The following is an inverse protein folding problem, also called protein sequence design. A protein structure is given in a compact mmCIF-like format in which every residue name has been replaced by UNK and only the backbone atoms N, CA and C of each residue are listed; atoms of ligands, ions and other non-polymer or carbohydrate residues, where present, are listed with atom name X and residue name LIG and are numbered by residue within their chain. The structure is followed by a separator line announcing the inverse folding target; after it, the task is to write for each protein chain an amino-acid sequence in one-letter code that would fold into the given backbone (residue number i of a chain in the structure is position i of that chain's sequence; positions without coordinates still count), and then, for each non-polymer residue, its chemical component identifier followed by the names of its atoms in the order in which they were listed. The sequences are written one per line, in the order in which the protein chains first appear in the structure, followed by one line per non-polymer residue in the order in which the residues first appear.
data_IF_256916182854
#
_entry.id   IF_256916182854
#
_cell.length_a   1.000
_cell.length_b   1.000
_cell.length_c   1.000
_cell.angle_alpha   90.00
_cell.angle_beta   90.00
_cell.angle_gamma   90.00
#
_symmetry.space_group_name_H-M   'P 1'
#
loop_
_entity.id
_entity.type
_entity.pdbx_description
1 polymer ?
#
# COMPACT_ATOMS: atom_id res chain seq x y z
N UNK A 1 35.83 46.00 8.72
CA UNK A 1 36.16 47.19 8.44
C UNK A 1 35.52 46.95 7.28
N UNK A 2 33.83 47.38 7.80
CA UNK A 2 33.01 47.60 6.25
C UNK A 2 33.22 48.19 5.08
N UNK A 3 32.61 48.69 4.08
CA UNK A 3 31.83 49.09 3.36
C UNK A 3 30.59 48.42 2.19
N UNK A 4 29.41 48.35 1.92
CA UNK A 4 28.25 49.46 2.13
C UNK A 4 27.64 49.07 0.88
N UNK A 5 26.16 49.29 1.39
CA UNK A 5 24.94 49.06 0.49
C UNK A 5 24.99 50.52 -0.52
N UNK A 6 24.07 49.99 -1.45
CA UNK A 6 23.42 50.84 -2.41
C UNK A 6 22.07 51.54 -2.02
N UNK A 7 21.51 52.42 -2.03
CA UNK A 7 20.32 53.42 -1.93
C UNK A 7 19.82 52.95 -2.76
N UNK A 8 17.89 52.80 -2.65
CA UNK A 8 17.29 54.19 -2.15
C UNK A 8 16.46 55.03 -3.24
N UNK A 9 15.14 55.02 -3.63
CA UNK A 9 14.66 55.93 -4.07
C UNK A 9 13.53 55.63 -4.83
N UNK A 10 11.78 55.69 -4.37
CA UNK A 10 11.09 56.63 -4.68
C UNK A 10 10.05 55.69 -5.48
N UNK A 11 8.89 55.85 -5.46
CA UNK A 11 7.27 56.80 -4.80
C UNK A 11 6.89 56.72 -6.43
N UNK A 12 5.50 56.33 -6.06
CA UNK A 12 4.34 56.52 -7.17
C UNK A 12 3.71 56.06 -8.19
N UNK A 13 2.49 55.29 -8.60
CA UNK A 13 1.30 56.09 -8.08
C UNK A 13 0.78 56.14 -10.04
N UNK A 14 -0.98 55.65 -9.89
CA UNK A 14 -1.37 55.68 -11.26
C UNK A 14 -0.98 54.43 -11.68
N UNK A 15 -1.83 53.94 -12.87
CA UNK A 15 -3.35 54.21 -13.21
C UNK A 15 -4.12 52.84 -13.99
N UNK A 16 -5.12 52.55 -13.74
CA UNK A 16 -6.27 51.83 -14.44
C UNK A 16 -5.39 51.35 -15.85
N UNK A 17 -6.27 50.08 -16.17
CA UNK A 17 -5.69 49.51 -17.54
C UNK A 17 -6.54 48.37 -17.31
N UNK A 18 -7.97 48.47 -17.86
CA UNK A 18 -9.51 47.43 -17.74
C UNK A 18 -8.25 46.90 -19.05
N UNK A 19 -8.46 45.25 -19.19
CA UNK A 19 -8.61 44.51 -20.54
C UNK A 19 -8.48 43.11 -20.65
N UNK A 20 -9.66 42.73 -19.99
CA UNK A 20 -10.12 41.28 -20.92
C UNK A 20 -8.74 40.18 -21.24
N UNK A 21 -8.98 38.99 -21.04
CA UNK A 21 -9.00 38.00 -21.20
C UNK A 21 -8.32 36.36 -20.57
N UNK A 22 -8.50 35.57 -20.23
CA UNK A 22 -8.56 34.34 -19.89
C UNK A 22 -8.68 33.67 -20.42
N UNK A 23 -7.72 32.48 -21.51
CA UNK A 23 -7.90 31.48 -20.92
C UNK A 23 -6.44 30.67 -20.79
N UNK A 24 -6.37 30.41 -19.40
CA UNK A 24 -5.21 30.01 -18.80
C UNK A 24 -5.98 28.18 -19.48
N UNK A 25 -4.76 27.16 -20.32
CA UNK A 25 -4.50 26.25 -20.05
C UNK A 25 -3.31 25.61 -21.23
N UNK A 26 -2.28 26.31 -21.12
CA UNK A 26 -1.02 25.59 -21.44
C UNK A 26 -0.81 23.79 -21.12
N UNK A 27 -0.48 23.19 -21.54
CA UNK A 27 0.52 22.41 -21.68
C UNK A 27 0.42 20.87 -22.03
N UNK A 28 1.05 20.99 -23.16
CA UNK A 28 1.61 19.63 -23.93
C UNK A 28 1.55 18.08 -23.53
N UNK A 29 1.23 17.61 -24.34
CA UNK A 29 1.57 16.08 -24.74
C UNK A 29 2.68 15.36 -24.61
N UNK A 30 2.67 14.39 -23.94
CA UNK A 30 3.51 13.21 -23.61
C UNK A 30 2.57 12.23 -23.71
N UNK A 31 3.23 11.02 -24.87
CA UNK A 31 2.47 9.11 -24.65
C UNK A 31 3.85 9.01 -23.88
N UNK A 32 3.27 8.10 -22.91
CA UNK A 32 3.95 7.22 -22.21
C UNK A 32 3.60 5.93 -22.70
N UNK A 33 3.85 4.39 -22.40
CA UNK A 33 4.07 3.56 -22.81
C UNK A 33 3.70 2.80 -21.33
N UNK A 34 2.50 1.77 -20.79
CA UNK A 34 2.39 1.74 -19.83
C UNK A 34 2.34 0.13 -20.20
N UNK A 35 3.38 -0.10 -19.82
CA UNK A 35 4.32 -1.46 -19.24
C UNK A 35 3.27 -2.56 -18.14
N UNK A 36 2.88 -3.91 -18.93
CA UNK A 36 2.29 -4.81 -18.18
C UNK A 36 1.65 -4.85 -17.65
N UNK A 37 0.16 -5.08 -17.59
CA UNK A 37 -1.00 -5.10 -16.66
C UNK A 37 -0.97 -5.91 -15.77
N UNK A 38 0.05 -5.98 -14.85
CA UNK A 38 0.24 -7.52 -14.18
C UNK A 38 -1.26 -7.54 -13.41
N UNK A 39 -1.29 -8.59 -12.62
CA UNK A 39 -2.81 -9.34 -11.85
C UNK A 39 -3.38 -8.65 -11.30
N UNK A 40 -2.24 -7.80 -10.05
CA UNK A 40 -2.75 -7.17 -9.43
C UNK A 40 -3.85 -5.93 -10.03
N UNK A 41 -3.46 -5.49 -11.37
CA UNK A 41 -4.30 -4.32 -11.59
C UNK A 41 -5.55 -5.11 -12.32
N UNK A 42 -5.74 -6.06 -12.48
CA UNK A 42 -7.11 -7.07 -12.29
C UNK A 42 -8.23 -7.34 -11.39
N UNK A 43 -7.24 -7.59 -10.76
CA UNK A 43 -7.81 -7.28 -9.10
C UNK A 43 -8.48 -5.95 -8.52
N UNK A 44 -8.18 -5.21 -8.64
CA UNK A 44 -8.17 -3.40 -8.89
C UNK A 44 -9.17 -3.36 -9.92
N UNK A 45 -9.51 -3.32 -10.76
CA UNK A 45 -10.21 -3.43 -11.86
C UNK A 45 -11.80 -4.32 -11.32
N UNK A 46 -11.59 -4.81 -10.86
CA UNK A 46 -13.09 -5.94 -10.79
C UNK A 46 -13.36 -5.35 -9.41
N UNK A 47 -12.84 -4.70 -8.31
CA UNK A 47 -13.63 -3.93 -7.15
C UNK A 47 -14.25 -2.57 -7.90
N UNK A 48 -14.02 -1.88 -8.90
CA UNK A 48 -14.02 -0.32 -9.43
C UNK A 48 -15.18 -0.79 -10.50
N UNK A 49 -15.54 -2.02 -10.67
CA UNK A 49 -16.96 -2.80 -11.31
C UNK A 49 -18.35 -2.64 -10.37
N UNK A 50 -17.72 -3.15 -9.25
CA UNK A 50 -18.69 -3.49 -8.25
C UNK A 50 -19.20 -1.85 -7.51
N UNK A 51 -18.54 -0.93 -7.85
CA UNK A 51 -19.00 0.59 -7.39
C UNK A 51 -20.39 1.10 -8.51
N UNK A 52 -20.39 0.49 -9.79
CA UNK A 52 -21.11 1.12 -10.69
C UNK A 52 -22.41 0.58 -10.62
N UNK A 53 -23.30 -0.16 -9.87
CA UNK A 53 -24.18 -0.96 -9.80
C UNK A 53 -25.16 -0.97 -8.94
N UNK A 54 -25.02 -0.58 -8.06
CA UNK A 54 -26.23 -0.64 -7.12
C UNK A 54 -27.22 0.58 -6.57
N UNK A 55 -27.69 1.70 -7.41
CA UNK A 55 -28.95 2.73 -7.07
C UNK A 55 -30.28 1.92 -7.23
N UNK A 56 -30.61 1.68 -5.58
CA UNK A 56 -31.60 0.78 -5.52
C UNK A 56 -31.18 1.37 -4.29
N UNK A 57 -32.77 1.88 -3.40
CA UNK A 57 -32.32 2.08 -2.07
C UNK A 57 -33.48 1.21 -1.07
N UNK A 58 -33.23 0.69 -0.19
CA UNK A 58 -33.84 0.83 1.13
C UNK A 58 -34.02 0.98 1.97
N UNK A 59 -35.23 2.00 2.64
CA UNK A 59 -35.59 2.51 3.71
C UNK A 59 -35.10 2.34 5.03
N UNK A 60 -35.22 3.85 5.82
CA UNK A 60 -34.22 3.49 7.26
C UNK A 60 -34.69 2.62 8.39
N UNK A 61 -33.90 1.58 8.81
CA UNK A 61 -33.56 1.06 9.74
C UNK A 61 -32.00 1.67 10.54
N UNK A 62 -32.14 2.48 11.02
CA UNK A 62 -30.77 2.62 11.62
C UNK A 62 -30.50 2.11 13.00
N UNK A 63 -30.07 1.11 12.79
CA UNK A 63 -30.11 -0.05 13.80
C UNK A 63 -28.25 -0.07 13.42
N UNK A 64 -27.51 0.96 13.28
CA UNK A 64 -26.06 0.96 13.25
C UNK A 64 -25.01 0.24 13.96
N UNK A 65 -25.05 -1.15 13.91
CA UNK A 65 -24.36 -2.19 15.28
C UNK A 65 -23.28 -0.98 15.83
N UNK A 66 -23.28 -1.09 16.86
CA UNK A 66 -22.84 -0.25 17.84
C UNK A 66 -20.77 -0.83 17.76
N UNK A 67 -20.60 -1.68 17.32
CA UNK A 67 -18.93 -2.59 17.07
C UNK A 67 -18.18 -1.39 16.08
N UNK A 68 -18.49 -0.47 16.01
CA UNK A 68 -18.25 0.93 15.23
C UNK A 68 -17.52 2.21 15.70
N UNK A 69 -17.69 2.35 17.10
CA UNK A 69 -17.37 3.14 18.16
C UNK A 69 -15.96 3.05 18.31
N UNK A 70 -15.23 3.94 17.22
CA UNK A 70 -14.08 4.04 16.32
C UNK A 70 -12.78 4.43 17.51
N UNK A 71 -13.05 4.32 18.86
CA UNK A 71 -12.30 4.22 19.93
C UNK A 71 -11.25 2.99 20.27
N UNK A 72 -11.96 1.89 19.84
CA UNK A 72 -12.00 0.58 20.69
C UNK A 72 -10.69 -0.13 19.89
N UNK A 73 -10.57 -0.01 18.55
CA UNK A 73 -9.77 -1.01 17.76
C UNK A 73 -8.44 -0.66 18.13
N UNK A 74 -7.87 0.61 18.13
CA UNK A 74 -6.67 1.57 18.44
C UNK A 74 -6.32 0.91 20.05
N UNK A 75 -7.17 1.22 20.82
CA UNK A 75 -6.96 1.15 22.34
C UNK A 75 -6.65 0.17 22.59
N UNK A 76 -7.38 -0.83 21.81
CA UNK A 76 -6.99 -2.13 22.16
C UNK A 76 -5.73 -3.22 22.01
N UNK A 77 -5.01 -2.39 20.74
CA UNK A 77 -3.66 -2.77 20.03
C UNK A 77 -2.77 -2.39 21.75
N UNK A 78 -2.73 -1.39 21.81
CA UNK A 78 -2.09 -0.76 23.09
C UNK A 78 -1.72 -2.17 24.07
N UNK A 79 -2.99 -3.14 24.52
CA UNK A 79 -3.20 -3.98 25.48
C UNK A 79 -3.24 -5.27 24.82
N UNK A 80 -2.98 -5.65 23.69
CA UNK A 80 -2.70 -7.11 22.63
C UNK A 80 -1.14 -6.96 23.35
N UNK A 81 -1.31 -8.41 23.96
CA UNK A 81 0.59 -9.32 23.90
C UNK A 81 0.72 -9.84 22.42
N UNK A 82 1.89 -9.79 22.41
CA UNK A 82 2.14 -10.84 21.09
C UNK A 82 1.71 -12.21 21.39
N UNK A 83 1.82 -12.87 22.59
CA UNK A 83 0.83 -14.11 22.60
C UNK A 83 -0.22 -14.36 22.77
N UNK A 84 -0.93 -13.11 22.49
CA UNK A 84 -2.66 -13.31 22.00
C UNK A 84 -2.85 -13.03 20.36
N UNK A 85 -1.56 -12.98 19.74
CA UNK A 85 -2.20 -12.59 18.00
C UNK A 85 -0.95 -13.75 17.59
N UNK A 86 0.07 -14.89 18.29
CA UNK A 86 0.88 -15.17 17.65
C UNK A 86 -0.14 -16.50 16.91
N UNK A 87 1.29 -16.95 15.89
CA UNK A 87 0.36 -18.34 15.38
C UNK A 87 0.64 -19.11 16.26
N UNK A 88 0.34 -20.13 16.56
CA UNK A 88 0.69 -21.56 17.45
C UNK A 88 1.56 -22.14 16.72
N UNK A 89 3.00 -22.61 17.35
CA UNK A 89 4.03 -23.95 16.68
C UNK A 89 3.44 -25.22 16.04
N UNK A 90 2.02 -25.58 16.37
CA UNK A 90 1.88 -26.82 16.12
C UNK A 90 0.78 -26.36 13.83
N UNK A 91 0.96 -25.40 13.98
CA UNK A 91 0.31 -24.38 12.92
C UNK A 91 1.28 -23.62 11.69
N UNK A 92 2.48 -23.61 12.33
CA UNK A 92 3.33 -22.63 11.63
C UNK A 92 3.82 -23.58 10.36
N UNK A 93 3.64 -23.53 9.09
CA UNK A 93 4.17 -23.69 8.09
C UNK A 93 5.68 -23.11 8.10
N UNK A 94 6.62 -24.16 8.03
CA UNK A 94 8.27 -23.56 7.63
C UNK A 94 8.36 -24.69 6.62
N UNK A 95 9.71 -24.22 6.07
CA UNK A 95 10.12 -25.23 5.16
C UNK A 95 11.68 -25.59 5.65
N UNK A 96 12.51 -26.60 5.34
CA UNK A 96 13.74 -27.07 5.98
C UNK A 96 14.64 -26.51 5.00
N UNK A 97 15.98 -26.23 5.18
CA UNK A 97 17.16 -25.21 4.74
C UNK A 97 17.26 -26.26 3.45
N UNK A 98 17.35 -27.07 3.31
CA UNK A 98 17.64 -28.62 2.21
C UNK A 98 16.72 -28.83 1.34
N UNK A 99 15.58 -27.98 1.38
CA UNK A 99 14.53 -28.04 0.00
C UNK A 99 14.92 -27.69 -1.16
N UNK A 100 14.46 -28.47 -2.54
CA UNK A 100 14.95 -27.89 -3.22
C UNK A 100 13.75 -26.76 -3.70
N UNK A 101 14.11 -26.05 -5.48
CA UNK A 101 13.21 -25.10 -5.54
C UNK A 101 12.24 -25.69 -6.24
N UNK A 102 11.79 -26.48 -6.76
CA UNK A 102 10.85 -27.20 -7.20
C UNK A 102 9.41 -27.77 -5.62
N UNK A 103 9.99 -28.23 -5.07
CA UNK A 103 9.56 -28.37 -3.49
C UNK A 103 8.80 -27.31 -2.61
N UNK A 104 10.23 -26.11 -3.03
CA UNK A 104 9.90 -25.10 -2.25
C UNK A 104 8.49 -24.43 -3.04
N UNK A 105 8.43 -23.98 -4.07
CA UNK A 105 7.34 -23.73 -4.94
C UNK A 105 6.19 -24.20 -4.97
N UNK A 106 5.81 -25.11 -4.65
CA UNK A 106 4.60 -25.89 -4.05
C UNK A 106 4.46 -25.63 -2.60
N UNK A 107 5.23 -25.13 -1.78
CA UNK A 107 4.90 -25.30 -0.36
C UNK A 107 4.54 -23.81 -0.41
N UNK A 108 4.92 -22.93 -1.22
CA UNK A 108 4.28 -21.70 -1.50
C UNK A 108 2.62 -21.34 -2.34
N UNK A 109 2.62 -22.23 -3.01
CA UNK A 109 0.96 -22.55 -4.07
C UNK A 109 -0.15 -23.33 -3.16
N UNK A 110 0.78 -23.95 -2.43
CA UNK A 110 -0.02 -24.76 -0.99
C UNK A 110 -0.65 -23.69 0.17
N UNK A 111 0.20 -22.83 0.68
CA UNK A 111 0.16 -21.95 1.79
C UNK A 111 -0.60 -21.10 1.38
N UNK A 112 -0.28 -20.49 0.24
CA UNK A 112 -0.69 -19.30 0.19
C UNK A 112 -0.08 -17.51 0.78
N UNK A 113 1.51 -18.43 1.79
CA UNK A 113 1.95 -17.24 2.52
C UNK A 113 2.69 -17.18 1.34
N UNK A 114 3.10 -15.02 1.52
CA UNK A 114 4.43 -14.62 1.12
C UNK A 114 5.45 -14.48 1.76
N UNK A 115 6.17 -15.04 3.10
CA UNK A 115 7.04 -15.66 3.71
C UNK A 115 6.92 -16.78 4.58
N UNK A 116 8.22 -17.02 4.25
CA UNK A 116 8.03 -18.80 4.98
C UNK A 116 9.33 -18.95 6.20
N UNK A 117 9.37 -19.01 7.16
CA UNK A 117 10.42 -19.28 7.90
C UNK A 117 10.94 -20.72 7.51
N UNK A 118 12.57 -20.68 7.03
CA UNK A 118 14.00 -21.25 6.81
C UNK A 118 14.22 -21.99 8.29
N UNK A 119 13.76 -23.42 8.37
CA UNK A 119 14.80 -23.64 9.46
C UNK A 119 15.68 -25.18 9.11
N UNK A 120 16.51 -25.48 10.20
CA UNK A 120 17.40 -26.41 10.39
C UNK A 120 17.44 -27.38 11.01
N UNK A 121 17.21 -28.93 11.16
CA UNK A 121 16.98 -29.86 12.24
C UNK A 121 15.51 -29.41 12.98
N UNK A 122 15.26 -28.27 13.42
CA UNK A 122 14.31 -27.99 14.63
C UNK A 122 13.72 -26.44 13.82
N UNK A 123 12.18 -26.40 14.59
CA UNK A 123 11.68 -25.05 14.28
C UNK A 123 12.10 -23.90 15.27
N UNK A 124 13.00 -24.36 16.52
CA UNK A 124 12.95 -23.55 17.41
C UNK A 124 14.42 -22.54 16.96
N UNK A 125 15.00 -23.38 15.67
CA UNK A 125 16.09 -22.53 15.41
C UNK A 125 15.47 -22.01 13.86
N UNK A 126 15.06 -20.73 13.75
CA UNK A 126 14.80 -20.50 12.05
C UNK A 126 16.08 -19.59 11.83
N UNK A 127 16.79 -19.83 10.87
CA UNK A 127 18.31 -19.33 10.43
C UNK A 127 17.36 -18.09 9.23
N UNK A 128 16.71 -17.82 9.15
CA UNK A 128 16.08 -16.81 8.43
C UNK A 128 14.27 -17.02 7.51
N UNK A 129 13.96 -16.11 6.56
CA UNK A 129 13.17 -16.03 6.11
C UNK A 129 13.32 -16.27 4.20
N UNK A 130 12.41 -17.26 3.57
CA UNK A 130 12.10 -16.75 2.64
C UNK A 130 11.08 -16.23 1.32
N UNK A 131 10.89 -15.26 0.71
CA UNK A 131 9.88 -14.48 -0.01
C UNK A 131 9.62 -15.25 -0.79
N UNK A 132 8.48 -15.37 -1.25
CA UNK A 132 7.90 -15.42 -2.20
C UNK A 132 8.18 -14.87 -3.66
N UNK A 133 8.10 -12.83 -3.45
CA UNK A 133 8.77 -12.42 -4.18
C UNK A 133 10.39 -12.68 -4.85
N UNK A 134 11.19 -12.84 -3.71
CA UNK A 134 12.61 -13.32 -4.08
C UNK A 134 12.60 -14.57 -5.17
N UNK A 135 11.72 -15.45 -5.44
CA UNK A 135 11.99 -16.72 -5.92
C UNK A 135 10.93 -16.36 -7.09
N UNK A 136 9.90 -15.35 -7.31
CA UNK A 136 9.56 -15.17 -8.31
C UNK A 136 10.50 -13.77 -9.36
N UNK A 137 11.57 -13.59 -8.50
CA UNK A 137 12.32 -12.81 -9.08
C UNK A 137 13.38 -13.40 -9.71
N UNK A 138 13.87 -14.10 -8.70
CA UNK A 138 14.80 -14.62 -9.69
C UNK A 138 14.83 -16.08 -10.24
N UNK A 139 13.94 -16.69 -10.11
CA UNK A 139 13.42 -18.32 -10.93
C UNK A 139 12.06 -18.33 -11.70
N UNK A 140 11.22 -17.09 -11.65
CA UNK A 140 9.89 -16.80 -12.92
C UNK A 140 10.30 -16.18 -13.98
#
# INVERSE_FOLDING_TARGET
MAPAAPPGAAAQAGEAGDEGSSPSSGQTRAAAPARRRGWLGRLIGRLRRAEGARRAEPEAGSERPEALRSGGGLAALRSLRVSDVAVPRAEIVAVPVEIGLDGLVEVFRRSGYTRLPVYQRTLDHPLGMVHLKDVALRYG
#
